data_IF_175377595004
#
_entry.id   IF_175377595004
#
_cell.length_a   1.000
_cell.length_b   1.000
_cell.length_c   1.000
_cell.angle_alpha   90.00
_cell.angle_beta   90.00
_cell.angle_gamma   90.00
#
_symmetry.space_group_name_H-M   'P 1'
#
loop_
_entity.id
_entity.type
_entity.pdbx_description
1 polymer ?
#
# COMPACT_ATOMS: atom_id res chain seq x y z
N UNK A 1 -11.64 -71.87 -28.33
CA UNK A 1 -11.13 -70.74 -27.82
C UNK A 1 -11.84 -69.72 -27.56
N UNK A 2 -12.00 -69.40 -27.18
CA UNK A 2 -13.00 -68.23 -27.10
C UNK A 2 -11.79 -66.66 -26.68
N UNK A 3 -11.42 -65.98 -26.94
CA UNK A 3 -10.48 -65.12 -26.70
C UNK A 3 -11.33 -63.57 -26.37
N UNK A 4 -11.29 -63.95 -25.19
CA UNK A 4 -12.34 -62.49 -24.31
C UNK A 4 -11.15 -61.09 -24.07
N UNK A 5 -12.05 -60.31 -24.95
CA UNK A 5 -11.02 -58.54 -25.64
C UNK A 5 -11.46 -58.17 -24.33
N UNK A 6 -10.20 -57.76 -23.00
CA UNK A 6 -11.17 -56.66 -21.97
C UNK A 6 -10.86 -55.29 -22.96
N UNK A 7 -11.51 -54.23 -22.85
CA UNK A 7 -11.50 -53.04 -23.06
C UNK A 7 -11.50 -52.18 -21.91
N UNK A 8 -10.81 -51.84 -21.63
CA UNK A 8 -10.20 -50.82 -20.76
C UNK A 8 -10.53 -49.43 -21.36
N UNK A 9 -11.80 -49.03 -20.66
CA UNK A 9 -12.27 -47.85 -20.94
C UNK A 9 -11.37 -46.84 -19.84
N UNK A 10 -10.45 -45.86 -20.68
CA UNK A 10 -10.15 -44.92 -19.48
C UNK A 10 -10.76 -43.51 -19.61
N UNK A 11 -11.32 -43.80 -18.49
CA UNK A 11 -12.22 -42.63 -18.18
C UNK A 11 -11.35 -40.95 -17.55
N UNK A 12 -10.84 -40.36 -18.35
CA UNK A 12 -10.46 -39.32 -18.22
C UNK A 12 -11.01 -38.10 -17.16
N UNK A 13 -10.83 -38.57 -15.88
CA UNK A 13 -11.26 -37.40 -14.39
C UNK A 13 -11.15 -36.21 -15.40
N UNK A 14 -11.61 -35.07 -16.62
CA UNK A 14 -11.30 -33.88 -16.45
C UNK A 14 -11.56 -33.41 -15.01
N UNK A 15 -10.52 -33.00 -13.98
CA UNK A 15 -10.89 -32.10 -13.05
C UNK A 15 -11.22 -30.86 -13.68
N UNK A 16 -12.14 -30.58 -13.46
CA UNK A 16 -12.75 -29.37 -13.84
C UNK A 16 -12.14 -28.11 -13.17
N UNK A 17 -11.14 -27.31 -13.07
CA UNK A 17 -10.76 -25.66 -12.71
C UNK A 17 -11.77 -24.94 -12.78
N UNK A 18 -12.63 -25.35 -11.89
CA UNK A 18 -13.57 -24.48 -11.64
C UNK A 18 -12.96 -22.93 -10.82
N UNK A 19 -13.36 -21.90 -12.30
CA UNK A 19 -12.68 -20.53 -11.96
C UNK A 19 -13.42 -19.95 -10.26
N UNK A 20 -12.34 -19.56 -9.67
CA UNK A 20 -13.23 -18.99 -8.72
C UNK A 20 -14.14 -17.79 -8.42
N UNK A 21 -15.26 -17.75 -7.91
CA UNK A 21 -16.41 -16.25 -7.84
C UNK A 21 -15.41 -15.40 -7.04
N UNK A 22 -15.62 -14.65 -8.00
CA UNK A 22 -15.19 -13.05 -7.77
C UNK A 22 -16.36 -11.85 -7.88
N UNK A 23 -17.76 -12.41 -7.63
CA UNK A 23 -18.63 -11.65 -7.29
C UNK A 23 -18.82 -10.87 -6.29
N UNK A 24 -17.71 -11.03 -5.21
CA UNK A 24 -17.50 -10.05 -4.13
C UNK A 24 -15.67 -10.61 -4.00
N UNK A 25 -14.95 -9.08 -3.94
CA UNK A 25 -13.23 -8.83 -3.62
C UNK A 25 -13.58 -8.33 -1.91
N UNK A 26 -12.75 -8.96 -1.03
CA UNK A 26 -12.23 -8.29 -0.26
C UNK A 26 -10.86 -7.73 -0.12
N UNK A 27 -11.00 -6.31 0.14
CA UNK A 27 -9.35 -5.53 0.30
C UNK A 27 -9.44 -5.92 1.65
N UNK A 28 -8.09 -5.62 1.93
CA UNK A 28 -7.98 -5.63 3.52
C UNK A 28 -6.85 -4.12 3.00
N UNK A 29 -7.39 -3.24 4.15
CA UNK A 29 -6.99 -1.57 4.25
C UNK A 29 -6.44 -1.42 5.28
N UNK A 30 -4.93 -0.30 5.72
CA UNK A 30 -5.38 0.59 6.69
C UNK A 30 -5.80 1.90 6.71
N UNK A 31 -7.01 2.12 7.69
CA UNK A 31 -7.82 3.40 7.24
C UNK A 31 -7.55 4.32 8.25
N UNK A 32 -5.81 4.73 8.35
CA UNK A 32 -5.28 5.57 8.60
C UNK A 32 -4.39 6.61 7.94
N UNK A 33 -4.64 6.42 6.64
CA UNK A 33 -3.56 7.03 5.56
C UNK A 33 -4.14 8.03 4.69
N UNK A 34 -4.69 9.51 5.34
CA UNK A 34 -5.13 10.17 3.85
C UNK A 34 -4.67 10.81 3.14
N UNK A 35 -4.53 10.86 1.95
CA UNK A 35 -6.29 10.96 1.34
C UNK A 35 -6.46 9.52 1.10
N UNK A 36 -5.48 8.84 0.76
CA UNK A 36 -5.47 7.32 0.40
C UNK A 36 -6.91 6.53 0.87
N UNK A 37 -7.02 5.98 1.98
CA UNK A 37 -7.29 5.32 2.90
C UNK A 37 -7.51 6.03 4.47
N UNK A 38 -8.70 6.02 4.68
CA UNK A 38 -9.35 6.89 5.84
C UNK A 38 -10.86 6.62 6.52
N UNK A 39 -10.90 6.82 7.48
CA UNK A 39 -12.58 6.64 7.97
C UNK A 39 -12.99 8.21 7.44
N UNK A 40 -13.95 8.24 7.47
CA UNK A 40 -14.91 9.50 7.62
C UNK A 40 -15.67 9.59 8.54
N UNK A 41 -16.36 10.75 9.14
CA UNK A 41 -17.42 10.71 10.84
C UNK A 41 -18.09 9.67 10.42
N UNK A 42 -18.62 9.19 9.75
CA UNK A 42 -19.33 8.07 10.07
C UNK A 42 -18.44 6.51 10.07
N UNK A 43 -17.95 6.35 10.36
CA UNK A 43 -16.51 5.44 10.31
C UNK A 43 -16.64 5.01 8.87
N UNK A 44 -17.17 5.16 7.79
CA UNK A 44 -16.99 4.34 6.78
C UNK A 44 -15.34 4.42 6.18
N UNK A 45 -14.69 3.43 5.68
CA UNK A 45 -13.55 4.14 4.63
C UNK A 45 -13.85 4.78 3.27
N UNK A 46 -13.15 5.44 3.29
CA UNK A 46 -12.95 6.61 2.44
C UNK A 46 -11.35 6.98 1.59
N UNK A 47 -11.10 7.12 0.72
CA UNK A 47 -9.76 8.08 0.27
C UNK A 47 -10.09 7.20 -1.45
N UNK A 48 -8.72 7.47 -1.90
CA UNK A 48 -8.28 7.64 -3.09
C UNK A 48 -8.28 5.95 -3.36
N UNK A 49 -7.56 4.99 -2.46
CA UNK A 49 -8.10 3.60 -2.94
C UNK A 49 -8.65 3.03 -2.98
N UNK A 50 -9.99 3.70 -2.29
CA UNK A 50 -11.25 3.45 -2.06
C UNK A 50 -12.25 3.53 -3.17
N UNK A 51 -11.76 4.65 -3.37
CA UNK A 51 -12.61 5.14 -5.05
C UNK A 51 -12.23 4.43 -5.97
N UNK A 52 -11.28 4.13 -6.17
CA UNK A 52 -10.08 3.50 -7.26
C UNK A 52 -10.80 1.84 -7.46
N UNK A 53 -10.34 1.31 -6.02
CA UNK A 53 -11.00 -0.19 -5.69
C UNK A 53 -12.41 -0.62 -6.31
N UNK A 54 -13.56 0.36 -5.63
CA UNK A 54 -14.61 0.53 -6.02
C UNK A 54 -15.01 0.60 -7.42
N UNK A 55 -14.16 1.44 -8.20
CA UNK A 55 -14.39 1.39 -9.53
C UNK A 55 -13.71 0.53 -10.60
N UNK A 56 -12.75 -0.48 -10.18
CA UNK A 56 -12.63 -1.75 -10.37
C UNK A 56 -13.06 -2.91 -10.41
N UNK A 57 -13.79 -3.14 -8.77
CA UNK A 57 -15.35 -3.93 -8.98
C UNK A 57 -16.26 -3.49 -9.47
N UNK A 58 -16.65 -2.68 -9.71
CA UNK A 58 -17.67 -1.89 -10.69
C UNK A 58 -17.32 -2.81 -12.17
N UNK A 59 -16.38 -2.57 -12.85
CA UNK A 59 -15.77 -3.36 -13.99
C UNK A 59 -15.80 -4.84 -14.13
N UNK A 60 -15.60 -5.27 -12.69
CA UNK A 60 -15.83 -6.87 -12.39
C UNK A 60 -16.95 -6.98 -12.38
N UNK A 61 -17.65 -6.43 -12.44
CA UNK A 61 -19.36 -6.73 -11.66
C UNK A 61 -19.34 -7.26 -10.52
N UNK A 62 -18.12 -7.04 -9.55
CA UNK A 62 -18.24 -7.85 -8.21
C UNK A 62 -18.49 -6.52 -7.07
N UNK A 63 -19.17 -7.19 -5.90
CA UNK A 63 -19.43 -6.41 -4.71
C UNK A 63 -17.74 -5.82 -4.07
N UNK A 64 -16.98 -5.02 -3.85
CA UNK A 64 -16.10 -4.01 -3.15
C UNK A 64 -16.59 -4.38 -1.53
N UNK A 65 -15.85 -5.45 -0.86
CA UNK A 65 -16.17 -5.28 0.86
C UNK A 65 -14.42 -4.74 1.27
N UNK A 66 -14.47 -3.95 2.39
CA UNK A 66 -13.03 -3.21 3.13
C UNK A 66 -13.07 -4.16 4.49
N UNK A 67 -11.82 -4.88 4.19
CA UNK A 67 -11.45 -5.01 5.52
C UNK A 67 -10.57 -4.36 6.05
N UNK A 68 -10.31 -4.02 7.45
CA UNK A 68 -9.17 -3.39 8.47
C UNK A 68 -8.45 -4.08 8.77
N UNK A 69 -7.14 -3.82 8.99
CA UNK A 69 -6.00 -4.35 9.10
C UNK A 69 -5.12 -3.88 9.60
N UNK A 70 -3.97 -4.32 10.73
CA UNK A 70 -3.06 -2.93 10.48
C UNK A 70 -2.09 -3.57 9.66
N UNK A 71 -1.17 -2.27 8.99
CA UNK A 71 -0.49 -2.89 8.11
C UNK A 71 0.65 -3.51 7.86
N UNK A 72 1.15 -3.56 8.80
CA UNK A 72 2.76 -5.03 9.05
C UNK A 72 1.56 -6.47 9.09
N UNK A 73 0.77 -6.50 9.53
CA UNK A 73 -0.41 -7.70 9.53
C UNK A 73 -0.90 -7.65 8.18
N UNK A 74 -0.80 -6.55 6.63
CA UNK A 74 -1.41 -7.27 5.77
C UNK A 74 -1.10 -8.43 4.96
N UNK A 75 0.17 -8.75 4.59
CA UNK A 75 0.83 -9.82 4.23
C UNK A 75 0.68 -11.38 4.48
N UNK A 76 0.83 -11.28 5.56
CA UNK A 76 0.09 -12.72 6.51
C UNK A 76 -1.20 -12.78 6.64
N UNK A 77 -1.95 -11.65 6.61
CA UNK A 77 -3.70 -11.83 6.32
C UNK A 77 -4.18 -12.18 5.42
N UNK A 78 -3.55 -12.02 4.30
CA UNK A 78 -3.73 -12.26 2.89
C UNK A 78 -3.20 -13.93 2.22
N UNK A 79 -2.29 -14.02 3.36
CA UNK A 79 -1.79 -15.41 2.89
C UNK A 79 -2.63 -16.38 3.45
N UNK A 80 -3.37 -15.99 4.86
CA UNK A 80 -4.36 -16.58 5.81
C UNK A 80 -5.72 -16.49 5.01
N UNK A 81 -5.75 -15.71 3.97
CA UNK A 81 -6.82 -15.81 3.11
C UNK A 81 -7.62 -14.86 3.63
N UNK A 82 -7.68 -14.03 4.30
CA UNK A 82 -8.96 -12.93 5.25
C UNK A 82 -9.43 -12.07 4.56
N UNK A 83 -8.51 -11.32 3.27
CA UNK A 83 -9.41 -10.91 2.24
C UNK A 83 -8.53 -11.49 0.90
N UNK A 84 -8.87 -10.72 -0.15
CA UNK A 84 -8.83 -11.41 -1.30
C UNK A 84 -7.70 -10.60 -2.16
N UNK A 85 -7.57 -9.22 -1.34
CA UNK A 85 -6.56 -8.37 -2.13
C UNK A 85 -6.12 -7.58 -1.06
N UNK A 86 -4.80 -6.62 -0.91
CA UNK A 86 -4.38 -5.55 -0.17
C UNK A 86 -4.19 -4.32 -1.05
N UNK A 87 -5.05 -3.34 -0.94
CA UNK A 87 -5.13 -2.07 -1.62
C UNK A 87 -5.44 -0.99 -0.11
N UNK A 88 -4.01 -0.50 -0.37
CA UNK A 88 -3.80 0.05 1.06
C UNK A 88 -2.29 0.73 0.89
N UNK A 89 -2.14 1.73 -0.02
CA UNK A 89 -0.70 2.23 -0.33
C UNK A 89 0.36 1.39 -0.80
N UNK A 90 0.26 -0.24 -0.49
CA UNK A 90 1.23 -1.20 -0.65
C UNK A 90 2.23 -0.89 -1.50
N UNK A 91 3.54 -0.15 -1.87
CA UNK A 91 4.51 -0.29 -2.38
C UNK A 91 5.18 -2.04 -2.60
N UNK A 92 5.37 -1.90 -3.96
CA UNK A 92 5.86 -2.69 -4.70
C UNK A 92 7.22 -2.99 -4.67
N UNK A 93 7.72 -3.46 -3.80
CA UNK A 93 9.36 -4.14 -3.41
C UNK A 93 9.61 -5.36 -3.69
N UNK A 94 11.33 -5.87 -4.14
CA UNK A 94 11.33 -7.20 -4.60
C UNK A 94 11.09 -8.26 -3.54
N UNK A 95 11.80 -7.62 -2.08
CA UNK A 95 11.01 -8.80 -0.73
C UNK A 95 9.44 -8.65 -0.88
N UNK A 96 8.80 -8.05 -1.25
CA UNK A 96 7.44 -8.17 -0.88
C UNK A 96 6.93 -9.23 -2.19
N UNK A 97 7.41 -9.09 -3.21
CA UNK A 97 6.95 -9.66 -4.60
C UNK A 97 7.65 -11.10 -4.48
N UNK A 98 8.77 -11.24 -3.38
CA UNK A 98 9.03 -12.64 -3.20
C UNK A 98 7.79 -13.77 -2.75
N UNK A 99 6.94 -13.12 -1.68
CA UNK A 99 5.83 -13.89 -0.87
C UNK A 99 4.56 -13.86 -1.63
N UNK A 100 4.24 -12.42 -2.40
CA UNK A 100 3.01 -12.19 -3.04
C UNK A 100 2.90 -11.32 -4.39
N UNK A 101 1.63 -11.52 -5.61
CA UNK A 101 1.80 -10.61 -6.32
C UNK A 101 1.20 -9.52 -6.34
N UNK A 102 1.47 -8.97 -7.32
CA UNK A 102 1.07 -7.01 -7.22
C UNK A 102 0.29 -7.32 -8.39
N UNK A 103 -1.28 -6.06 -8.49
CA UNK A 103 -0.82 -5.65 -9.81
C UNK A 103 -0.24 -4.76 -10.91
N UNK A 104 -0.59 -4.39 -12.08
CA UNK A 104 -0.16 -3.05 -13.00
C UNK A 104 -0.30 -2.10 -11.59
N UNK A 105 1.07 -0.78 -12.01
CA UNK A 105 1.15 0.19 -11.06
C UNK A 105 -0.48 0.95 -10.62
N UNK A 106 -0.72 1.55 -9.35
CA UNK A 106 -2.02 2.32 -8.92
C UNK A 106 -1.31 4.05 -9.25
N UNK A 107 -0.15 4.17 -8.46
CA UNK A 107 0.70 5.41 -8.32
C UNK A 107 2.20 4.99 -7.69
N UNK A 108 2.58 6.43 -7.58
CA UNK A 108 3.92 5.98 -7.25
C UNK A 108 4.16 7.64 -6.42
N UNK A 109 4.51 7.82 -5.71
CA UNK A 109 4.81 8.72 -4.35
C UNK A 109 6.04 8.96 -3.66
N UNK A 110 6.69 9.88 -3.62
CA UNK A 110 8.10 9.80 -2.84
C UNK A 110 7.93 9.86 -1.44
N UNK A 111 9.19 9.28 -0.93
CA UNK A 111 9.41 9.31 0.77
C UNK A 111 10.38 10.93 1.05
N UNK A 112 9.87 11.14 2.00
CA UNK A 112 10.00 12.14 2.88
C UNK A 112 10.34 12.49 4.38
N UNK A 113 11.62 13.16 5.07
CA UNK A 113 11.43 13.45 6.34
C UNK A 113 10.47 14.27 6.51
N UNK A 114 9.88 14.41 7.40
CA UNK A 114 9.26 15.74 8.29
C UNK A 114 9.75 16.24 9.65
N UNK A 115 9.94 17.08 9.99
CA UNK A 115 10.47 17.83 11.52
C UNK A 115 10.12 19.07 11.30
N UNK A 116 9.69 19.12 12.59
CA UNK A 116 9.87 20.58 13.18
C UNK A 116 10.44 22.17 12.44
N UNK A 117 9.63 23.00 11.91
CA UNK A 117 10.18 23.80 11.35
C UNK A 117 11.79 24.34 12.38
N UNK A 118 12.38 24.68 11.31
CA UNK A 118 13.54 25.59 11.71
C UNK A 118 14.67 24.08 12.66
N UNK A 119 14.08 22.97 12.66
CA UNK A 119 14.92 21.90 13.07
C UNK A 119 16.44 21.80 12.92
N UNK A 120 16.68 22.32 11.41
CA UNK A 120 17.63 21.88 10.43
C UNK A 120 18.07 20.44 10.45
N UNK A 121 17.09 19.58 10.04
CA UNK A 121 17.83 17.81 10.00
C UNK A 121 17.44 18.02 8.52
N UNK A 122 17.93 16.87 8.06
CA UNK A 122 18.46 16.23 6.69
C UNK A 122 18.26 14.81 7.01
N UNK A 123 17.63 13.94 5.77
CA UNK A 123 17.40 12.62 5.49
C UNK A 123 18.56 11.58 5.32
N UNK A 124 19.71 12.43 6.37
CA UNK A 124 20.83 11.49 6.12
C UNK A 124 20.97 11.01 7.44
N UNK A 125 21.82 9.81 7.61
CA UNK A 125 21.76 9.17 9.17
C UNK A 125 23.17 10.17 9.99
N UNK A 126 24.00 10.88 8.91
CA UNK A 126 24.75 11.83 9.75
C UNK A 126 23.72 12.75 10.91
N UNK A 127 23.22 13.47 9.61
CA UNK A 127 22.12 14.81 10.11
C UNK A 127 21.23 14.01 11.30
N UNK A 128 20.97 12.81 11.27
CA UNK A 128 20.11 12.13 12.51
C UNK A 128 20.83 11.23 13.40
N UNK A 129 22.01 11.22 13.73
CA UNK A 129 22.67 10.59 14.74
C UNK A 129 21.98 11.12 15.63
N UNK A 130 21.69 10.01 16.72
CA UNK A 130 21.04 9.91 18.34
C UNK A 130 19.86 10.68 18.54
N UNK A 131 19.10 10.54 17.18
CA UNK A 131 18.13 11.17 16.92
C UNK A 131 17.10 10.22 16.92
N UNK A 132 15.53 10.22 17.70
CA UNK A 132 14.74 9.25 17.61
C UNK A 132 13.48 10.02 15.88
N UNK A 133 13.35 9.04 14.86
CA UNK A 133 12.85 8.89 14.08
C UNK A 133 11.52 7.89 14.68
N UNK A 134 10.78 8.73 13.90
CA UNK A 134 9.37 7.63 13.57
C UNK A 134 8.95 7.19 12.70
N UNK A 135 8.45 6.00 12.61
CA UNK A 135 8.42 5.25 11.12
C UNK A 135 6.27 4.36 11.50
N UNK A 136 5.25 4.14 10.42
CA UNK A 136 4.83 3.23 10.70
C UNK A 136 5.28 1.60 10.40
N UNK A 137 5.05 1.03 10.96
CA UNK A 137 5.55 -0.50 11.40
C UNK A 137 5.02 -1.36 9.66
N UNK A 138 6.02 -2.32 9.26
CA UNK A 138 5.83 -2.81 8.38
C UNK A 138 6.10 -1.78 7.08
N UNK A 139 6.26 -0.52 7.39
CA UNK A 139 6.46 -0.03 5.73
C UNK A 139 7.86 0.05 5.26
N UNK A 140 7.53 0.49 3.72
CA UNK A 140 9.43 0.68 3.48
C UNK A 140 10.25 1.59 3.79
N UNK A 141 9.48 2.73 4.42
CA UNK A 141 9.94 3.67 5.35
C UNK A 141 10.85 3.31 6.56
N UNK A 142 10.13 1.93 7.37
CA UNK A 142 10.90 1.14 8.27
C UNK A 142 11.90 0.81 8.14
N UNK A 143 11.88 -0.34 6.52
CA UNK A 143 12.74 -1.23 6.20
C UNK A 143 13.96 0.21 5.87
N UNK A 144 13.81 1.05 5.26
CA UNK A 144 14.82 1.71 4.84
C UNK A 144 15.66 2.55 5.96
N UNK A 145 14.81 2.85 6.93
CA UNK A 145 15.64 3.74 7.99
C UNK A 145 16.03 2.76 9.07
N UNK A 146 15.47 1.45 9.18
CA UNK A 146 16.61 0.04 9.55
C UNK A 146 17.41 -0.16 9.30
N UNK A 147 17.59 0.15 7.89
CA UNK A 147 18.94 -0.82 7.03
C UNK A 147 19.83 0.39 7.11
N UNK A 148 19.69 1.74 6.72
CA UNK A 148 20.55 2.35 6.57
C UNK A 148 21.17 3.54 7.78
N UNK A 149 19.69 3.88 8.26
CA UNK A 149 20.21 4.56 9.37
C UNK A 149 20.27 4.21 10.89
N UNK A 150 19.59 2.88 11.40
CA UNK A 150 19.78 2.52 12.63
C UNK A 150 21.11 2.15 13.16
N UNK A 151 21.91 1.56 12.02
CA UNK A 151 23.25 1.21 12.12
C UNK A 151 23.94 1.98 12.45
N UNK A 152 24.02 3.56 12.00
CA UNK A 152 24.75 4.59 12.24
C UNK A 152 24.31 5.53 13.33
N UNK A 153 23.34 4.60 14.06
CA UNK A 153 23.14 5.51 15.34
C UNK A 153 21.58 6.46 15.71
N UNK A 154 20.77 6.06 14.58
CA UNK A 154 19.66 6.77 14.38
C UNK A 154 18.44 5.76 15.39
N UNK A 155 17.89 6.47 16.46
CA UNK A 155 16.61 5.87 17.24
C UNK A 155 15.54 5.61 16.18
N UNK A 156 15.56 4.00 15.49
CA UNK A 156 14.05 4.36 14.69
C UNK A 156 12.94 3.62 15.32
N UNK A 157 11.72 4.43 15.85
CA UNK A 157 10.68 4.15 16.37
C UNK A 157 9.35 3.69 15.55
N UNK A 158 9.15 2.47 15.60
CA UNK A 158 7.72 2.02 14.46
C UNK A 158 6.96 2.20 15.77
N UNK A 159 5.32 2.72 14.87
CA UNK A 159 4.36 2.79 15.48
C UNK A 159 3.43 1.95 14.48
N UNK A 160 2.06 1.60 15.43
CA UNK A 160 1.50 0.53 14.53
C UNK A 160 0.25 1.10 13.43
N UNK A 161 0.05 2.70 13.72
CA UNK A 161 -0.42 3.64 12.17
C UNK A 161 0.39 4.65 12.39
N UNK A 162 0.05 5.55 11.38
CA UNK A 162 0.92 6.59 11.18
C UNK A 162 0.26 7.64 12.22
N UNK A 163 -0.56 7.65 12.62
CA UNK A 163 -1.35 8.81 13.55
C UNK A 163 -0.88 8.82 15.10
N UNK A 164 -0.24 7.94 15.44
CA UNK A 164 0.84 7.52 16.78
C UNK A 164 2.06 8.03 15.97
N UNK A 165 2.60 7.89 15.19
CA UNK A 165 3.91 8.71 14.80
C UNK A 165 3.58 10.07 14.97
N UNK A 166 2.24 10.57 14.14
CA UNK A 166 2.47 12.10 14.16
C UNK A 166 2.13 12.48 16.03
N UNK A 167 1.10 12.16 16.92
CA UNK A 167 0.88 11.96 18.07
C UNK A 167 2.25 12.29 18.88
N UNK A 168 3.44 11.29 18.31
CA UNK A 168 4.51 11.57 19.05
C UNK A 168 5.36 12.88 18.60
N UNK A 169 5.27 13.36 17.26
CA UNK A 169 6.71 13.59 16.74
C UNK A 169 5.56 15.58 16.68
N UNK A 170 5.04 15.45 17.14
CA UNK A 170 3.65 16.89 18.06
C UNK A 170 4.07 16.79 18.86
N UNK A 171 4.28 15.92 20.09
CA UNK A 171 4.73 16.23 21.90
C UNK A 171 5.90 16.15 22.00
N UNK A 172 6.99 16.34 20.84
CA UNK A 172 8.57 16.10 20.61
C UNK A 172 9.12 15.04 21.64
N UNK A 173 8.22 13.76 21.61
CA UNK A 173 8.45 12.65 21.57
C UNK A 173 9.90 12.09 20.61
N UNK A 174 9.63 12.67 18.96
CA UNK A 174 10.43 12.25 18.15
C UNK A 174 10.78 13.41 17.85
N UNK A 175 11.66 13.40 17.38
CA UNK A 175 12.85 14.70 16.34
C UNK A 175 12.12 14.79 15.19
N UNK A 176 11.78 13.68 14.14
CA UNK A 176 11.44 13.66 12.74
C UNK A 176 10.37 12.43 12.65
N UNK A 177 9.97 12.41 11.79
CA UNK A 177 9.06 11.30 10.72
C UNK A 177 9.38 11.10 9.51
N UNK A 178 9.94 9.91 9.13
CA UNK A 178 9.82 9.30 7.79
C UNK A 178 8.85 8.43 7.11
N UNK A 179 8.30 9.07 5.98
CA UNK A 179 7.27 8.38 5.35
C UNK A 179 6.71 8.82 4.26
N UNK A 180 5.98 8.87 3.73
CA UNK A 180 4.78 9.08 1.99
C UNK A 180 4.45 10.37 2.01
N UNK A 181 5.54 10.94 1.52
CA UNK A 181 5.26 13.02 0.89
C UNK A 181 3.87 13.29 0.99
N UNK A 182 2.99 12.33 0.18
CA UNK A 182 1.54 12.80 -0.55
C UNK A 182 0.32 13.15 0.76
N UNK A 183 0.89 11.43 1.55
CA UNK A 183 -0.16 11.60 2.89
C UNK A 183 0.59 12.80 3.94
N UNK A 184 1.83 12.72 4.32
CA UNK A 184 2.57 14.10 4.67
C UNK A 184 1.72 15.05 4.62
N UNK A 185 1.95 15.50 3.16
CA UNK A 185 1.13 16.59 3.09
C UNK A 185 -0.31 17.08 3.04
N UNK A 186 -0.86 15.80 2.98
CA UNK A 186 -2.37 16.08 2.60
C UNK A 186 -2.75 16.16 4.49
N UNK A 187 -2.39 14.78 4.67
CA UNK A 187 -3.02 13.91 6.06
C UNK A 187 -2.08 14.98 6.96
N UNK A 188 -1.09 15.80 7.16
CA UNK A 188 -0.46 16.38 8.17
C UNK A 188 -0.17 17.56 8.09
N UNK A 189 0.80 17.88 7.31
CA UNK A 189 0.86 19.42 7.32
C UNK A 189 0.22 20.48 6.65
N UNK A 190 -0.68 20.24 5.82
CA UNK A 190 -1.52 21.37 5.56
C UNK A 190 -2.77 21.28 6.87
N UNK A 191 -2.70 20.41 7.71
CA UNK A 191 -3.84 20.35 8.74
C UNK A 191 -3.13 21.19 10.46
N UNK A 192 -4.24 21.93 10.71
CA UNK A 192 -3.78 22.79 11.94
C UNK A 192 -3.00 22.04 13.03
N UNK A 193 -2.82 20.36 13.04
CA UNK A 193 -1.36 19.54 13.74
C UNK A 193 -0.41 20.06 12.83
N UNK A 194 -0.32 19.60 11.43
CA UNK A 194 1.11 20.31 11.45
C UNK A 194 1.49 22.02 10.71
N UNK A 195 0.97 22.54 11.22
CA UNK A 195 1.57 24.18 11.17
C UNK A 195 2.97 24.34 11.59
N UNK A 196 3.29 23.55 12.39
CA UNK A 196 4.60 23.70 13.09
C UNK A 196 5.63 22.81 12.44
N UNK A 197 5.24 21.90 11.41
CA UNK A 197 6.23 21.21 10.96
C UNK A 197 6.41 21.24 9.46
N UNK A 198 7.36 21.01 8.47
CA UNK A 198 7.82 20.93 6.96
C UNK A 198 9.00 19.80 6.54
N UNK A 199 8.55 19.47 5.75
CA UNK A 199 9.45 18.50 5.33
C UNK A 199 11.31 18.57 5.15
N UNK A 200 11.72 18.29 5.73
CA UNK A 200 13.16 18.08 5.87
C UNK A 200 14.03 17.70 5.09
N UNK A 201 14.88 18.55 3.83
CA UNK A 201 15.52 18.12 3.22
C UNK A 201 14.91 17.63 1.74
N UNK A 202 15.25 16.65 1.19
CA UNK A 202 14.88 16.25 -0.49
C UNK A 202 13.78 14.95 -0.29
N UNK A 203 13.65 14.59 -1.43
CA UNK A 203 13.40 12.93 -1.50
C UNK A 203 14.49 12.15 -1.18
N UNK A 204 13.38 10.88 -0.46
CA UNK A 204 14.68 9.87 -0.75
C UNK A 204 14.48 9.03 -1.89
N UNK A 205 15.13 8.16 -2.30
CA UNK A 205 15.21 7.94 -3.65
C UNK A 205 16.02 6.25 -3.32
N UNK A 206 15.67 4.99 -3.17
CA UNK A 206 16.19 4.22 -2.85
C UNK A 206 15.15 3.17 -3.51
N UNK A 207 15.26 3.03 -4.77
CA UNK A 207 14.37 1.86 -5.67
C UNK A 207 14.56 0.08 -5.03
N UNK A 208 15.72 -0.07 -3.97
CA UNK A 208 16.07 -1.73 -3.27
C UNK A 208 15.10 -1.87 -2.26
N UNK A 209 14.73 -0.69 -1.48
CA UNK A 209 14.15 -0.96 0.06
C UNK A 209 12.45 0.16 -0.49
N UNK A 210 12.36 1.01 -1.24
CA UNK A 210 11.06 1.81 -1.61
C UNK A 210 10.34 1.38 -2.33
N UNK A 211 10.76 0.49 -3.61
CA UNK A 211 10.43 0.28 -4.41
C UNK A 211 9.80 0.87 -5.59
N UNK A 212 8.98 0.60 -5.79
CA UNK A 212 8.68 1.28 -7.77
C UNK A 212 7.07 2.24 -7.77
N UNK A 213 6.88 2.24 -7.04
CA UNK A 213 5.12 2.57 -6.90
C UNK A 213 4.30 1.62 -6.04
N UNK A 214 2.76 1.67 -5.64
CA UNK A 214 2.22 1.38 -5.18
C UNK A 214 1.15 0.41 -6.04
N UNK A 215 0.73 -1.18 -5.77
CA UNK A 215 -0.13 -1.79 -6.32
C UNK A 215 -1.04 -2.66 -5.51
N UNK A 216 -1.83 -3.44 -5.85
CA UNK A 216 -2.62 -4.52 -4.78
C UNK A 216 -1.93 -5.46 -4.83
N UNK A 217 -1.75 -5.39 -3.68
CA UNK A 217 -1.58 -6.91 -3.48
C UNK A 217 -2.04 -8.24 -3.35
N UNK A 218 -1.53 -9.36 -3.79
CA UNK A 218 -2.77 -10.62 -4.25
C UNK A 218 -1.93 -11.57 -4.10
N UNK A 219 -2.70 -12.99 -3.80
CA UNK A 219 -2.05 -13.99 -3.63
C UNK A 219 -1.33 -14.64 -4.82
N UNK A 220 -0.35 -15.39 -4.95
CA UNK A 220 -0.03 -15.87 -6.27
C UNK A 220 -0.76 -17.12 -6.79
N UNK A 221 -1.59 -17.16 -6.27
CA UNK A 221 -2.20 -18.58 -6.83
C UNK A 221 -3.78 -18.02 -7.00
N UNK A 222 -4.05 -16.11 -7.12
CA UNK A 222 -5.06 -16.14 -7.24
C UNK A 222 -4.59 -15.01 -8.60
N UNK A 223 -3.80 -15.67 -9.73
CA UNK A 223 -3.63 -15.20 -10.97
C UNK A 223 -4.55 -14.99 -12.24
N UNK A 224 -6.13 -15.39 -12.07
CA UNK A 224 -7.20 -15.05 -12.47
C UNK A 224 -7.42 -13.84 -12.32
N UNK A 225 -7.49 -13.49 -10.78
CA UNK A 225 -8.18 -11.97 -10.00
C UNK A 225 -6.99 -10.97 -10.23
N UNK A 226 -5.85 -11.34 -10.51
CA UNK A 226 -4.58 -10.17 -11.17
C UNK A 226 -4.95 -9.72 -12.23
N UNK A 227 -5.17 -11.11 -13.11
CA UNK A 227 -5.30 -10.64 -14.56
C UNK A 227 -6.96 -9.75 -14.91
N UNK A 228 -7.56 -10.30 -14.08
CA UNK A 228 -9.11 -8.98 -13.86
C UNK A 228 -8.81 -7.78 -13.43
N UNK A 229 -8.34 -7.99 -12.34
CA UNK A 229 -7.85 -6.09 -11.81
C UNK A 229 -6.83 -5.38 -12.70
N UNK A 230 -6.05 -6.13 -13.59
CA UNK A 230 -4.69 -5.44 -14.31
C UNK A 230 -5.46 -4.71 -15.40
N UNK A 231 -6.55 -5.60 -15.92
CA UNK A 231 -7.49 -5.53 -17.23
C UNK A 231 -8.23 -4.23 -16.83
N UNK A 232 -9.11 -4.17 -15.29
CA UNK A 232 -10.00 -3.44 -15.41
C UNK A 232 -9.01 -1.97 -14.90
N UNK A 233 -7.33 -2.16 -14.25
CA UNK A 233 -6.71 -0.56 -14.41
C UNK A 233 -6.58 -0.07 -15.86
N UNK A 234 -6.12 -0.76 -16.63
CA UNK A 234 -5.80 -0.79 -18.11
C UNK A 234 -6.43 0.04 -18.25
N UNK A 235 -8.11 -0.28 -18.19
CA UNK A 235 -9.74 0.50 -18.88
C UNK A 235 -9.64 1.49 -18.07
N UNK A 236 -9.54 1.69 -17.02
CA UNK A 236 -9.57 2.70 -16.01
C UNK A 236 -8.44 3.98 -16.26
N UNK A 237 -7.50 3.37 -16.85
CA UNK A 237 -6.63 4.21 -17.06
C UNK A 237 -7.14 4.94 -18.80
N UNK A 238 -7.03 4.03 -19.80
CA UNK A 238 -7.40 4.45 -20.92
C UNK A 238 -8.73 5.30 -21.36
N UNK A 239 -9.89 4.75 -20.35
CA UNK A 239 -10.83 6.16 -20.51
C UNK A 239 -10.79 7.18 -19.91
N UNK A 240 -10.27 7.25 -19.24
CA UNK A 240 -9.73 8.73 -18.45
C UNK A 240 -10.21 9.12 -16.99
N UNK A 241 -10.77 7.68 -16.67
CA UNK A 241 -11.53 7.65 -14.88
C UNK A 241 -10.74 7.85 -14.37
N UNK A 242 -9.52 7.04 -14.11
CA UNK A 242 -8.57 7.24 -13.56
C UNK A 242 -7.99 8.95 -12.99
N UNK A 243 -7.60 9.91 -14.02
CA UNK A 243 -7.84 11.18 -13.97
C UNK A 243 -8.93 11.64 -13.53
N UNK A 244 -9.80 11.39 -13.53
CA UNK A 244 -11.18 11.90 -12.93
C UNK A 244 -11.32 11.57 -11.22
N UNK A 245 -11.13 10.23 -11.05
CA UNK A 245 -11.09 10.04 -9.63
C UNK A 245 -8.95 10.77 -8.77
N UNK A 246 -8.57 10.61 -9.40
CA UNK A 246 -7.17 11.53 -8.86
C UNK A 246 -7.30 13.12 -8.98
N UNK A 247 -8.16 14.06 -9.64
CA UNK A 247 -8.31 15.30 -9.72
C UNK A 247 -9.40 15.38 -8.40
N UNK A 248 -9.93 14.20 -7.59
CA UNK A 248 -11.03 14.98 -6.66
C UNK A 248 -9.98 14.56 -5.09
N UNK A 249 -8.88 14.03 -5.26
CA UNK A 249 -7.77 13.96 -4.10
C UNK A 249 -6.17 14.67 -4.39
N UNK A 250 -6.01 14.86 -5.41
CA UNK A 250 -4.54 15.51 -6.01
C UNK A 250 -5.16 16.74 -6.89
N UNK A 251 -3.91 17.62 -6.98
CA UNK A 251 -3.34 19.07 -7.72
C UNK A 251 -2.53 18.34 -8.74
N UNK A 252 -1.71 17.10 -8.53
CA UNK A 252 -0.99 16.97 -9.20
C UNK A 252 -0.92 15.67 -9.98
N UNK A 253 -0.22 15.01 -10.93
CA UNK A 253 -0.03 13.69 -11.65
C UNK A 253 0.53 12.80 -10.52
N UNK A 254 -0.32 12.18 -9.83
CA UNK A 254 0.58 11.03 -8.43
C UNK A 254 0.70 9.43 -9.39
N UNK A 255 0.55 9.29 -10.63
CA UNK A 255 0.84 7.85 -11.41
C UNK A 255 2.03 8.37 -11.57
N UNK A 256 2.52 9.07 -12.19
CA UNK A 256 4.11 9.20 -12.29
C UNK A 256 4.35 9.04 -13.68
N UNK A 257 4.36 9.46 -14.63
CA UNK A 257 4.93 9.19 -15.92
C UNK A 257 6.28 9.14 -16.30
#
# INVERSE_FOLDING_TARGET
>A
MKKLALSIALACLAVGAHAKDWSTIRFGVDASYPPFESKDASGKVVGFDVDLGNEICGRLKAKCVWIENDFDGMIPALKAKKFDGVLSSMSMTPARAEQIAFSDKLFNTPTRLVAKKGANLLPTAESLKGKSVGVEQGTIQETYAKTYWAPKGVQVVPYQNQDGVYQDLMSGRLDAALQDAVQAEIGFLKTPRGANFDFAGKDIDDPKTLGNGAGIGLRKDDADLKAKIDHAIADIIKDGTYKKLEKKYFAFDVYGG
#
